data_IF_138421141585
#
_entry.id   IF_138421141585
#
_cell.length_a   1.000
_cell.length_b   1.000
_cell.length_c   1.000
_cell.angle_alpha   90.00
_cell.angle_beta   90.00
_cell.angle_gamma   90.00
#
_symmetry.space_group_name_H-M   'P 1'
#
loop_
_entity.id
_entity.type
_entity.pdbx_description
1 polymer ?
#
# COMPACT_ATOMS: atom_id res chain seq x y z
N UNK A 1 2.00 10.25 -2.17
CA UNK A 1 1.42 9.70 -3.38
C UNK A 1 2.56 9.76 -4.30
N UNK A 2 3.66 9.16 -4.44
CA UNK A 2 5.05 9.33 -5.23
C UNK A 2 5.98 8.41 -5.40
N UNK A 3 6.14 7.86 -6.18
CA UNK A 3 7.16 6.73 -6.48
C UNK A 3 8.62 7.18 -6.33
N UNK A 4 9.27 7.22 -5.42
CA UNK A 4 10.93 7.44 -5.24
C UNK A 4 11.67 6.45 -5.95
N UNK A 5 11.99 7.00 -7.40
CA UNK A 5 12.96 6.20 -8.20
C UNK A 5 14.07 6.61 -8.56
N UNK A 6 14.53 8.04 -7.80
CA UNK A 6 15.95 8.39 -7.86
C UNK A 6 15.93 9.40 -8.96
N UNK A 7 16.85 10.30 -8.86
CA UNK A 7 16.84 11.15 -9.33
C UNK A 7 17.53 11.37 -11.04
N UNK A 8 18.35 10.01 -11.29
CA UNK A 8 18.69 9.55 -12.40
C UNK A 8 17.30 9.34 -13.51
N UNK A 9 15.92 9.18 -12.80
CA UNK A 9 14.93 9.10 -13.68
C UNK A 9 14.10 10.12 -14.36
N UNK A 10 14.31 11.45 -13.86
CA UNK A 10 14.43 12.87 -13.64
C UNK A 10 13.32 13.07 -12.72
N UNK A 11 13.82 13.92 -11.69
CA UNK A 11 12.70 14.62 -10.80
C UNK A 11 11.76 14.99 -11.33
N UNK A 12 10.23 14.94 -10.83
CA UNK A 12 8.94 15.60 -11.53
C UNK A 12 7.46 15.38 -10.50
N UNK A 13 6.68 16.49 -11.04
CA UNK A 13 5.86 16.58 -10.01
C UNK A 13 4.68 16.35 -11.38
N UNK A 14 3.37 16.50 -11.18
CA UNK A 14 1.78 16.10 -11.58
C UNK A 14 2.00 16.30 -12.99
N UNK A 15 1.99 15.58 -14.07
CA UNK A 15 1.01 14.33 -13.46
C UNK A 15 1.88 13.18 -13.60
N UNK A 16 2.90 12.90 -13.30
CA UNK A 16 3.73 11.73 -13.29
C UNK A 16 4.79 12.26 -12.38
N UNK A 17 4.40 11.49 -11.30
CA UNK A 17 5.33 11.99 -9.69
C UNK A 17 6.66 11.38 -10.13
N UNK A 18 7.63 11.40 -9.67
CA UNK A 18 9.45 11.39 -8.97
C UNK A 18 9.81 12.12 -8.28
N UNK A 19 10.40 11.26 -6.90
CA UNK A 19 10.83 12.02 -6.09
C UNK A 19 12.53 11.44 -6.41
N UNK A 20 13.76 11.89 -5.15
CA UNK A 20 14.97 11.81 -5.40
C UNK A 20 14.78 10.32 -3.42
N UNK A 21 15.66 10.14 -4.08
CA UNK A 21 16.20 9.75 -2.74
C UNK A 21 16.14 10.13 -1.37
N UNK A 22 16.55 11.11 -1.61
CA UNK A 22 16.70 12.17 0.33
C UNK A 22 15.54 12.02 0.79
N UNK A 23 14.88 12.00 0.02
CA UNK A 23 12.97 11.70 0.73
C UNK A 23 12.99 10.51 1.35
N UNK A 24 13.64 9.48 0.96
CA UNK A 24 13.82 8.38 1.89
C UNK A 24 13.99 9.06 3.42
N UNK A 25 15.71 9.04 3.36
CA UNK A 25 16.35 9.82 4.26
C UNK A 25 15.28 10.64 5.28
N UNK A 26 14.26 11.09 4.82
CA UNK A 26 13.70 12.33 5.02
C UNK A 26 12.58 11.81 6.15
N UNK A 27 12.21 10.75 5.66
CA UNK A 27 10.77 9.71 6.12
C UNK A 27 11.39 9.25 6.98
N UNK A 28 12.74 8.41 7.16
CA UNK A 28 13.18 7.87 8.05
C UNK A 28 13.82 8.82 9.10
N UNK A 29 14.26 9.77 9.01
CA UNK A 29 14.64 10.79 9.51
C UNK A 29 13.20 11.53 10.58
N UNK A 30 12.50 11.65 10.34
CA UNK A 30 10.81 11.68 10.67
C UNK A 30 10.31 10.58 11.58
N UNK A 31 10.75 9.84 11.74
CA UNK A 31 10.64 8.32 12.46
C UNK A 31 9.36 7.62 11.97
N UNK A 32 9.24 7.36 10.63
CA UNK A 32 8.35 6.46 10.11
C UNK A 32 9.00 4.84 10.06
N UNK A 33 8.16 3.89 10.33
CA UNK A 33 8.62 2.75 9.89
C UNK A 33 8.36 1.91 9.41
N UNK A 34 6.52 2.45 8.88
CA UNK A 34 6.08 1.54 8.05
C UNK A 34 5.71 3.10 6.57
N UNK A 35 5.67 2.33 5.23
CA UNK A 35 5.97 2.90 4.03
C UNK A 35 4.67 2.20 3.23
N UNK A 36 3.67 2.87 2.73
CA UNK A 36 2.53 2.19 2.23
C UNK A 36 2.77 2.82 0.63
N UNK A 37 2.93 1.91 -0.35
CA UNK A 37 4.06 2.37 -1.81
C UNK A 37 2.64 2.35 -2.89
N UNK A 38 2.09 1.26 -2.31
CA UNK A 38 0.16 0.72 -3.36
C UNK A 38 -0.33 2.19 -3.69
N UNK A 39 0.13 3.04 -4.51
CA UNK A 39 -0.64 4.41 -4.83
C UNK A 39 -0.93 4.16 -6.27
N UNK A 40 -1.97 5.23 -6.91
CA UNK A 40 -2.25 5.51 -8.10
C UNK A 40 -1.02 5.82 -8.67
N UNK A 41 -0.11 6.33 -8.47
CA UNK A 41 1.16 7.16 -8.64
C UNK A 41 2.35 6.15 -8.37
N UNK A 42 1.85 4.65 -8.10
CA UNK A 42 3.43 3.84 -7.99
C UNK A 42 4.09 3.29 -9.31
N UNK A 43 3.55 3.41 -10.36
CA UNK A 43 4.02 3.35 -11.41
C UNK A 43 3.86 4.06 -12.91
N UNK A 44 4.18 5.70 -12.17
CA UNK A 44 4.61 6.82 -12.94
C UNK A 44 5.76 6.73 -13.03
N UNK A 45 6.80 6.17 -13.71
CA UNK A 45 8.42 5.72 -13.69
C UNK A 45 7.81 4.49 -14.05
N UNK A 46 7.18 3.54 -14.57
CA UNK A 46 7.21 2.48 -14.60
C UNK A 46 8.06 0.95 -14.28
N UNK A 47 8.39 0.31 -14.94
CA UNK A 47 9.27 -0.87 -14.08
C UNK A 47 10.87 -0.18 -13.04
N UNK A 48 11.08 0.54 -14.51
CA UNK A 48 12.31 0.75 -13.52
C UNK A 48 12.26 2.12 -12.19
N UNK A 49 11.17 2.58 -12.05
CA UNK A 49 10.95 3.80 -11.12
C UNK A 49 10.50 2.66 -9.37
N UNK A 50 9.75 1.88 -10.05
CA UNK A 50 9.52 0.87 -9.11
C UNK A 50 10.50 0.11 -8.81
N UNK A 51 11.28 -0.24 -9.41
CA UNK A 51 12.42 -1.54 -8.94
C UNK A 51 13.38 -0.99 -8.42
N UNK A 52 13.50 0.72 -8.27
CA UNK A 52 14.78 1.29 -8.13
C UNK A 52 14.33 1.58 -6.85
N UNK A 53 12.84 2.19 -6.33
CA UNK A 53 11.90 2.23 -5.23
C UNK A 53 12.15 0.92 -3.98
N UNK A 54 11.92 0.11 -4.58
CA UNK A 54 12.16 -1.31 -3.47
C UNK A 54 13.23 -1.79 -3.44
N UNK A 55 14.25 -1.77 -4.52
CA UNK A 55 15.85 -1.88 -4.21
C UNK A 55 16.19 -0.82 -2.87
N UNK A 56 16.17 0.90 -3.16
CA UNK A 56 16.65 1.28 -2.59
C UNK A 56 16.15 1.39 -0.99
N UNK A 57 14.87 1.07 -0.39
CA UNK A 57 14.85 0.61 0.60
C UNK A 57 15.04 -0.22 1.42
N UNK A 58 15.22 -1.39 0.42
CA UNK A 58 15.34 -2.72 1.01
C UNK A 58 17.05 -2.86 1.70
N UNK A 59 18.12 -2.29 0.88
CA UNK A 59 19.04 -1.97 0.81
C UNK A 59 19.65 -0.52 1.60
N UNK A 60 19.23 -0.07 1.74
CA UNK A 60 19.90 1.33 2.64
C UNK A 60 18.89 1.04 4.31
N UNK A 61 17.51 0.68 3.97
CA UNK A 61 16.75 1.01 4.91
C UNK A 61 16.29 -0.26 6.10
N UNK A 62 16.95 -1.74 5.72
CA UNK A 62 15.60 -2.63 5.94
C UNK A 62 15.03 -2.43 7.38
N UNK A 63 15.46 -1.56 8.05
CA UNK A 63 14.28 -1.65 9.15
C UNK A 63 12.88 -1.12 8.90
N UNK A 64 12.89 -1.06 7.79
CA UNK A 64 11.84 -0.50 7.22
C UNK A 64 10.50 -1.24 6.84
N UNK A 65 9.57 -1.00 6.95
CA UNK A 65 8.60 -2.05 6.71
C UNK A 65 7.93 -1.00 5.29
N UNK A 66 7.96 -1.94 4.18
CA UNK A 66 8.19 -1.00 2.75
C UNK A 66 6.62 -2.04 2.76
N UNK A 67 5.34 -2.01 2.18
CA UNK A 67 4.04 -2.62 1.48
C UNK A 67 3.77 -1.74 -0.01
N UNK A 68 3.19 -2.82 -0.65
CA UNK A 68 2.39 -2.34 -1.99
C UNK A 68 3.14 -2.50 -3.45
N UNK A 69 4.29 -2.42 -3.11
CA UNK A 69 5.13 -1.87 -4.36
C UNK A 69 6.14 -3.18 -4.33
N UNK A 70 6.79 -4.21 -5.24
CA UNK A 70 7.56 -5.27 -5.18
C UNK A 70 8.26 -5.49 -6.27
N UNK A 71 9.73 -5.60 -6.38
CA UNK A 71 10.58 -5.87 -7.84
C UNK A 71 10.67 -7.55 -7.53
N UNK A 72 10.40 -8.06 -6.70
CA UNK A 72 10.16 -9.93 -6.83
C UNK A 72 9.02 -10.19 -6.04
N UNK A 73 8.48 -11.86 -6.96
CA UNK A 73 7.62 -12.06 -6.51
C UNK A 73 6.96 -12.86 -5.25
N UNK A 74 8.47 -13.25 -4.68
CA UNK A 74 8.74 -13.19 -3.25
C UNK A 74 8.67 -12.55 -2.10
N UNK A 75 8.64 -11.24 -2.54
CA UNK A 75 7.97 -10.46 -1.48
C UNK A 75 6.30 -9.94 -1.27
N UNK A 76 5.94 -10.69 -2.82
CA UNK A 76 3.84 -10.16 -2.73
C UNK A 76 3.22 -11.17 -2.40
N UNK A 77 2.24 -10.78 -1.69
CA UNK A 77 1.57 -11.91 -1.05
C UNK A 77 0.78 -12.75 -2.28
N UNK A 78 0.73 -11.83 -3.15
CA UNK A 78 -0.05 -12.44 -4.78
C UNK A 78 1.29 -13.56 -5.40
N UNK A 79 2.83 -13.63 -5.08
CA UNK A 79 3.63 -14.04 -4.94
C UNK A 79 4.05 -15.64 -3.89
N UNK A 80 2.94 -15.09 -2.68
CA UNK A 80 3.01 -16.18 -1.81
C UNK A 80 3.98 -15.90 -0.80
N UNK A 81 4.06 -14.70 -0.24
CA UNK A 81 4.59 -14.00 0.88
C UNK A 81 3.78 -14.06 1.92
N UNK A 82 4.03 -14.18 3.20
CA UNK A 82 3.08 -13.97 4.19
C UNK A 82 2.85 -12.45 4.66
N UNK A 83 1.50 -11.84 4.80
CA UNK A 83 1.53 -10.06 4.93
C UNK A 83 2.57 -9.91 6.08
N UNK A 84 2.56 -8.61 5.99
CA UNK A 84 3.92 -7.66 6.95
C UNK A 84 3.68 -8.03 8.39
N UNK A 85 4.33 -8.54 9.22
CA UNK A 85 4.02 -8.28 10.87
C UNK A 85 5.06 -7.13 11.26
N UNK A 86 4.26 -6.21 12.21
CA UNK A 86 4.76 -5.82 12.95
C UNK A 86 5.08 -6.06 14.39
N UNK A 87 6.00 -6.37 15.31
CA UNK A 87 6.06 -6.46 17.06
C UNK A 87 5.87 -5.09 17.34
N UNK A 88 4.95 -4.93 18.22
CA UNK A 88 4.50 -3.75 18.73
C UNK A 88 4.82 -4.28 20.37
N UNK A 89 5.66 -4.27 21.17
CA UNK A 89 5.34 -5.03 22.73
C UNK A 89 5.55 -6.45 22.39
N UNK A 90 4.12 -6.50 23.50
CA UNK A 90 3.57 -7.96 22.91
C UNK A 90 2.07 -8.17 22.07
N UNK A 91 2.09 -7.31 21.38
CA UNK A 91 1.12 -7.05 20.10
C UNK A 91 1.71 -7.52 18.66
N UNK A 92 1.64 -8.12 17.86
CA UNK A 92 1.33 -8.41 16.71
C UNK A 92 0.56 -7.95 15.85
N UNK A 93 1.31 -6.95 14.98
CA UNK A 93 0.10 -5.97 14.23
C UNK A 93 1.14 -6.48 12.37
N UNK A 94 -0.83 -7.23 11.96
CA UNK A 94 -0.06 -7.46 10.02
C UNK A 94 -0.80 -5.94 9.51
N UNK A 95 -0.01 -5.82 8.66
CA UNK A 95 -0.51 -4.26 7.75
C UNK A 95 -0.28 -4.55 6.15
N UNK A 96 -2.04 -4.39 5.66
CA UNK A 96 -1.74 -4.69 4.32
C UNK A 96 -1.78 -3.21 3.40
N UNK A 97 -1.22 -3.15 2.73
CA UNK A 97 -1.60 -2.16 1.91
C UNK A 97 -1.73 -2.53 -0.12
N UNK A 98 -3.28 -1.71 -0.35
CA UNK A 98 -3.54 -2.00 -2.01
C UNK A 98 -4.11 -0.64 -2.35
N UNK A 99 -4.03 -0.26 -3.29
CA UNK A 99 -4.57 0.75 -4.59
C UNK A 99 -5.08 0.26 -5.51
N UNK A 100 -6.53 1.44 -6.21
CA UNK A 100 -7.17 1.04 -6.88
C UNK A 100 -7.02 0.34 -8.15
N UNK A 101 -5.40 1.21 -8.64
CA UNK A 101 -5.33 1.58 -10.20
C UNK A 101 -4.38 2.20 -9.87
N UNK A 102 -3.45 2.17 -11.36
CA UNK A 102 -2.13 2.75 -11.07
C UNK A 102 -1.95 4.09 -12.60
N UNK A 103 -3.08 4.64 -12.19
CA UNK A 103 -3.82 5.83 -13.53
C UNK A 103 -3.45 5.39 -14.73
N UNK A 104 -4.17 3.92 -15.20
CA UNK A 104 -4.11 3.53 -16.50
C UNK A 104 -3.02 2.99 -17.10
N UNK A 105 -1.83 3.57 -16.28
CA UNK A 105 -0.07 2.32 -16.43
C UNK A 105 -0.62 1.03 -16.27
N UNK A 106 -0.81 0.07 -17.19
CA UNK A 106 -0.50 -1.50 -16.98
C UNK A 106 0.83 -2.29 -16.26
N UNK A 107 0.50 -2.86 -15.42
CA UNK A 107 1.96 -3.50 -14.43
C UNK A 107 2.37 -4.30 -15.59
N UNK A 108 3.93 -4.67 -14.99
CA UNK A 108 4.57 -4.88 -17.06
C UNK A 108 3.99 -6.62 -16.60
N UNK A 109 3.90 -7.29 -17.94
CA UNK A 109 3.42 -8.66 -17.92
C UNK A 109 4.60 -10.04 -16.90
N UNK A 110 5.36 -9.41 -16.93
CA UNK A 110 5.86 -10.35 -16.20
C UNK A 110 6.46 -10.33 -14.87
N UNK A 111 5.74 -9.20 -14.33
CA UNK A 111 5.73 -9.05 -12.95
C UNK A 111 4.34 -8.33 -12.52
N UNK A 112 3.26 -9.26 -12.77
CA UNK A 112 1.99 -9.12 -12.50
C UNK A 112 1.83 -8.53 -10.83
N UNK A 113 2.51 -9.14 -9.83
CA UNK A 113 3.05 -9.08 -8.38
C UNK A 113 3.12 -7.31 -8.14
N UNK A 114 3.76 -6.60 -9.09
CA UNK A 114 4.78 -5.18 -8.88
C UNK A 114 3.83 -4.11 -7.66
N UNK A 115 2.54 -4.02 -7.92
CA UNK A 115 1.72 -3.58 -7.05
C UNK A 115 0.56 -3.92 -6.42
N UNK A 116 0.25 -4.03 -5.20
CA UNK A 116 -0.95 -4.48 -4.78
C UNK A 116 -1.93 -4.15 -5.03
N UNK A 117 -2.89 -4.22 -5.79
CA UNK A 117 -4.27 -3.88 -6.47
C UNK A 117 -5.27 -4.51 -5.51
N UNK A 118 -6.16 -3.42 -5.74
CA UNK A 118 -7.73 -3.99 -5.01
C UNK A 118 -7.85 -5.22 -5.80
N UNK A 119 -8.17 -6.63 -5.34
CA UNK A 119 -8.87 -8.05 -5.89
C UNK A 119 -9.25 -8.77 -4.73
N UNK A 120 -11.06 -8.96 -5.10
CA UNK A 120 -11.34 -9.48 -3.68
C UNK A 120 -10.74 -10.95 -3.57
N UNK A 121 -10.55 -11.77 -4.66
CA UNK A 121 -9.99 -13.15 -4.18
C UNK A 121 -8.79 -12.76 -3.01
N UNK A 122 -7.65 -12.13 -3.84
CA UNK A 122 -6.69 -11.93 -3.08
C UNK A 122 -6.99 -11.10 -1.61
N UNK A 123 -7.16 -9.88 -1.58
CA UNK A 123 -7.61 -9.36 -0.36
C UNK A 123 -7.85 -9.90 0.35
N UNK A 124 -9.01 -10.97 0.34
CA UNK A 124 -9.63 -12.09 1.32
C UNK A 124 -8.94 -12.80 1.74
N UNK A 125 -7.87 -13.35 1.00
CA UNK A 125 -6.64 -14.65 1.55
C UNK A 125 -5.99 -14.12 2.18
N UNK A 126 -5.70 -12.57 2.16
CA UNK A 126 -4.14 -12.09 2.92
C UNK A 126 -4.62 -11.63 3.82
N UNK A 127 -5.86 -10.79 4.64
CA UNK A 127 -6.72 -10.69 5.40
C UNK A 127 -6.54 -11.73 6.64
N UNK A 128 -7.52 -13.13 5.80
CA UNK A 128 -7.14 -14.03 6.55
C UNK A 128 -6.35 -14.45 7.34
N UNK A 129 -5.06 -14.68 6.21
CA UNK A 129 -3.73 -14.89 6.46
C UNK A 129 -3.12 -14.19 7.45
N UNK A 130 -3.23 -12.91 7.56
CA UNK A 130 -3.13 -11.64 8.66
C UNK A 130 -3.59 -12.42 10.14
N UNK A 131 -5.06 -12.74 10.02
CA UNK A 131 -5.74 -13.02 11.06
C UNK A 131 -5.22 -14.26 12.09
N UNK A 132 -4.63 -15.18 10.84
CA UNK A 132 -3.86 -16.65 11.43
C UNK A 132 -2.14 -15.94 12.31
N UNK A 133 -1.76 -14.80 11.76
CA UNK A 133 -0.62 -14.83 11.89
C UNK A 133 0.09 -13.71 12.51
N UNK A 134 -1.55 -12.35 13.44
CA UNK A 134 -1.16 -11.53 13.84
C UNK A 134 -2.48 -11.00 14.93
N UNK A 135 -2.18 -10.30 16.26
CA UNK A 135 -3.59 -10.03 17.08
C UNK A 135 -4.03 -8.96 16.51
N UNK A 136 -3.86 -8.22 15.51
CA UNK A 136 -4.67 -6.89 15.13
C UNK A 136 -4.11 -6.53 13.51
N UNK A 137 -4.60 -6.29 12.85
CA UNK A 137 -5.07 -6.52 11.28
C UNK A 137 -5.05 -4.97 10.90
N UNK A 138 -4.22 -4.83 9.92
CA UNK A 138 -4.28 -2.80 9.61
C UNK A 138 -4.76 -3.27 8.49
N UNK A 139 -5.63 -2.53 7.34
CA UNK A 139 -5.61 -2.64 6.07
C UNK A 139 -5.38 -1.33 5.62
N UNK A 140 -4.83 -0.50 4.54
CA UNK A 140 -4.10 0.76 4.21
C UNK A 140 -4.79 0.89 2.66
N UNK A 141 -6.21 0.91 2.34
CA UNK A 141 -6.25 1.07 1.14
C UNK A 141 -5.96 2.21 0.22
N UNK A 142 -5.60 2.74 -0.79
CA UNK A 142 -5.53 3.78 -1.73
C UNK A 142 -6.79 4.13 -2.17
N UNK A 143 -7.63 4.86 -2.66
CA UNK A 143 -8.98 4.70 -2.61
C UNK A 143 -9.58 5.82 -3.32
N UNK A 144 -11.06 5.79 -3.41
CA UNK A 144 -12.09 6.81 -3.39
C UNK A 144 -12.11 7.69 -4.11
N UNK A 145 -12.72 8.72 -4.53
CA UNK A 145 -12.84 10.28 -5.08
C UNK A 145 -11.91 11.48 -4.38
N UNK A 146 -11.14 11.67 -5.34
CA UNK A 146 -10.15 12.96 -4.92
C UNK A 146 -11.54 13.86 -4.58
N UNK A 147 -11.28 14.66 -3.76
CA UNK A 147 -12.16 16.03 -2.89
C UNK A 147 -12.92 15.98 -3.04
N UNK A 148 -14.31 14.42 -2.62
CA UNK A 148 -14.86 14.15 -2.15
C UNK A 148 -14.99 14.16 -0.03
N UNK A 149 -15.70 14.48 0.44
CA UNK A 149 -16.13 14.65 1.73
C UNK A 149 -16.95 13.45 2.61
N UNK A 150 -17.36 12.30 1.19
CA UNK A 150 -17.61 11.78 1.84
C UNK A 150 -17.35 10.05 1.32
N UNK A 151 -17.50 9.10 1.82
CA UNK A 151 -17.12 7.61 1.05
C UNK A 151 -17.96 7.45 -0.52
N UNK A 152 -17.27 7.28 -1.37
CA UNK A 152 -18.39 6.48 -2.41
C UNK A 152 -18.95 4.95 -2.65
N UNK A 153 -19.90 4.58 -3.84
CA UNK A 153 -19.80 2.96 -2.95
C UNK A 153 -19.05 2.26 -3.33
N UNK A 154 -17.62 2.57 -4.16
CA UNK A 154 -16.33 1.75 -4.12
C UNK A 154 -15.76 1.33 -2.98
N UNK A 155 -15.72 2.45 -2.16
CA UNK A 155 -15.11 2.33 -0.34
C UNK A 155 -15.81 1.75 0.69
N UNK A 156 -17.61 1.86 0.34
CA UNK A 156 -18.71 1.19 1.18
C UNK A 156 -18.51 -0.20 1.12
N UNK A 157 -18.01 -0.78 -0.39
CA UNK A 157 -17.90 -2.16 -0.82
C UNK A 157 -16.70 -2.68 -0.37
N UNK A 158 -15.49 -2.13 -0.11
CA UNK A 158 -14.39 -2.61 0.40
C UNK A 158 -14.50 -2.38 1.79
N UNK A 159 -14.91 -1.63 2.24
CA UNK A 159 -15.04 -1.40 3.86
C UNK A 159 -15.41 -2.50 4.23
N UNK A 160 -16.72 -3.00 3.43
CA UNK A 160 -17.12 -4.37 3.86
C UNK A 160 -16.70 -5.78 3.56
N UNK A 161 -15.93 -5.59 2.37
CA UNK A 161 -14.93 -7.20 2.01
C UNK A 161 -13.98 -7.56 3.33
N UNK A 162 -13.70 -5.79 3.74
CA UNK A 162 -12.06 -5.48 4.57
C UNK A 162 -12.80 -6.23 5.69
N UNK A 163 -14.23 -5.95 6.06
CA UNK A 163 -14.53 -6.56 7.42
C UNK A 163 -14.92 -7.47 7.55
N UNK A 164 -15.61 -8.18 7.03
CA UNK A 164 -16.22 -9.62 6.84
C UNK A 164 -15.05 -10.39 6.85
N UNK A 165 -13.53 -10.35 6.46
CA UNK A 165 -12.26 -10.98 5.70
C UNK A 165 -11.57 -11.15 7.38
N UNK A 166 -11.90 -9.99 8.31
CA UNK A 166 -11.81 -9.64 9.64
C UNK A 166 -10.31 -8.54 10.57
N UNK A 167 -10.28 -7.50 8.95
CA UNK A 167 -9.78 -5.96 9.48
C UNK A 167 -10.33 -5.69 10.40
N UNK A 168 -9.82 -5.13 11.53
CA UNK A 168 -10.03 -4.65 12.46
C UNK A 168 -10.00 -3.05 12.60
N UNK A 169 -8.67 -2.89 11.61
CA UNK A 169 -8.96 -0.89 11.30
C UNK A 169 -8.18 -1.13 9.57
N UNK A 170 -9.26 0.36 9.05
CA UNK A 170 -8.85 0.37 8.10
C UNK A 170 -8.55 2.27 7.72
N UNK A 171 -7.65 2.05 7.62
CA UNK A 171 -6.76 3.69 6.81
C UNK A 171 -6.95 4.07 5.73
N UNK A 172 -7.78 4.52 5.16
CA UNK A 172 -7.71 4.97 3.59
C UNK A 172 -7.26 5.84 3.19
N UNK A 173 -6.50 6.18 1.84
CA UNK A 173 -5.79 7.49 1.43
C UNK A 173 -6.50 7.65 0.45
N UNK A 174 -6.04 8.71 -0.39
CA UNK A 174 -6.32 9.31 -1.97
C UNK A 174 -6.90 10.37 -2.16
N UNK A 175 -8.29 10.40 -1.16
CA UNK A 175 -9.26 11.31 -1.78
C UNK A 175 -8.71 13.00 -1.27
N UNK A 176 -7.55 13.11 -0.46
CA UNK A 176 -6.66 14.64 -0.47
C UNK A 176 -7.71 15.39 0.42
N UNK A 177 -8.78 14.68 1.50
CA UNK A 177 -9.44 15.03 2.17
C UNK A 177 -9.80 14.21 3.49
N UNK A 178 -10.07 15.17 4.79
CA UNK A 178 -10.38 14.69 5.69
C UNK A 178 -11.97 13.62 5.14
N UNK A 179 -11.93 12.52 5.30
CA UNK A 179 -13.52 12.00 5.18
C UNK A 179 -13.78 11.09 5.99
N UNK A 180 -15.07 11.09 6.87
CA UNK A 180 -15.90 10.37 7.92
C UNK A 180 -14.81 9.28 8.59
N UNK A 181 -14.85 9.50 9.69
CA UNK A 181 -14.32 8.59 10.79
C UNK A 181 -15.42 7.83 11.44
N UNK A 182 -15.64 6.59 11.02
CA UNK A 182 -16.78 5.93 11.32
C UNK A 182 -16.14 3.90 11.98
N UNK A 183 -17.09 3.79 12.76
CA UNK A 183 -17.46 2.08 12.99
C UNK A 183 -18.09 1.50 12.21
N UNK A 184 -17.31 0.48 11.38
CA UNK A 184 -18.07 -1.15 10.93
C UNK A 184 -18.38 -1.77 12.07
N UNK A 185 -19.72 -1.93 11.36
CA UNK A 185 -20.51 -3.11 12.09
C UNK A 185 -20.82 -4.04 11.03
N UNK A 186 -20.86 -5.43 11.74
CA UNK A 186 -21.45 -6.52 11.12
C UNK A 186 -22.76 -6.66 10.37
N UNK A 187 -23.38 -5.40 10.95
CA UNK A 187 -24.84 -5.39 10.83
C UNK A 187 -25.32 -4.20 10.26
N UNK A 188 -24.72 -4.62 8.82
CA UNK A 188 -25.33 -3.72 7.66
C UNK A 188 -25.38 -4.38 6.45
#
# INVERSE_FOLDING_TARGET
>A
EVIIGGADLGISGYPCFNADYSLCDSLVGAGFDVICHATNHAMDKGRAGLVNCAEYWRDEYPQITVLGIHDTADTSTSGGADPAIIELGDMRIAVLNYTYGTNGISLPADMPYAVDLLNEEQVAADIQRAEELADFTIVCPHWGTEYRLTSDASQEKWTKIFAENGADLILGTHPHVIEPIEWVTDEA
#
